data_IF_871919909432
#
_entry.id   IF_871919909432
#
_cell.length_a   1.000
_cell.length_b   1.000
_cell.length_c   1.000
_cell.angle_alpha   90.00
_cell.angle_beta   90.00
_cell.angle_gamma   90.00
#
_symmetry.space_group_name_H-M   'P 1'
#
loop_
_entity.id
_entity.type
_entity.pdbx_description
1 polymer ?
#
# COMPACT_ATOMS: atom_id res chain seq x y z
N UNK A 1 30.84 -18.69 -37.12
CA UNK A 1 31.09 -18.24 -34.98
C UNK A 1 32.55 -17.62 -35.14
N UNK A 2 32.66 -16.16 -34.74
CA UNK A 2 33.99 -15.44 -34.37
C UNK A 2 34.10 -15.62 -32.65
N UNK A 3 34.76 -16.52 -31.87
CA UNK A 3 34.89 -16.64 -30.64
C UNK A 3 35.74 -15.23 -30.32
N UNK A 4 35.21 -14.33 -29.71
CA UNK A 4 35.82 -13.14 -28.72
C UNK A 4 35.60 -12.94 -27.08
N UNK A 5 36.36 -13.80 -27.11
CA UNK A 5 36.91 -14.06 -25.26
C UNK A 5 37.60 -12.64 -24.92
N UNK A 6 37.33 -11.12 -23.97
CA UNK A 6 38.05 -10.98 -23.50
C UNK A 6 37.45 -10.74 -22.33
N UNK A 7 38.55 -11.41 -20.98
CA UNK A 7 38.48 -11.52 -19.62
C UNK A 7 38.87 -10.13 -19.17
N UNK A 8 38.35 -9.30 -18.71
CA UNK A 8 38.29 -7.84 -17.83
C UNK A 8 38.18 -8.20 -16.63
N UNK A 9 39.06 -9.02 -15.58
CA UNK A 9 38.86 -8.86 -14.03
C UNK A 9 39.76 -7.44 -13.83
N UNK A 10 38.77 -6.38 -13.28
CA UNK A 10 39.24 -5.62 -12.30
C UNK A 10 38.74 -5.62 -11.32
N UNK A 11 39.83 -6.14 -10.44
CA UNK A 11 39.58 -6.01 -9.08
C UNK A 11 39.88 -4.22 -8.54
N UNK A 12 39.15 -3.66 -7.90
CA UNK A 12 39.34 -2.72 -7.20
C UNK A 12 39.03 -3.11 -5.84
N UNK A 13 39.93 -2.98 -5.30
CA UNK A 13 40.32 -3.45 -3.43
C UNK A 13 39.96 -1.96 -2.95
N UNK A 14 38.91 -1.35 -2.43
CA UNK A 14 38.33 -0.79 -1.63
C UNK A 14 37.54 -1.41 -0.61
N UNK A 15 37.84 -1.06 0.94
CA UNK A 15 36.61 -1.39 1.88
C UNK A 15 36.16 -0.22 2.23
N UNK A 16 34.49 -0.82 1.53
CA UNK A 16 33.75 0.22 1.31
C UNK A 16 32.64 -0.47 0.63
N UNK A 17 32.11 -1.75 0.75
CA UNK A 17 30.99 -2.48 -0.11
C UNK A 17 29.85 -2.17 0.78
N UNK A 18 29.39 -0.47 -0.34
CA UNK A 18 28.48 -0.22 -1.12
C UNK A 18 28.28 -0.79 -2.48
N UNK A 19 27.28 -1.99 -2.87
CA UNK A 19 27.18 -2.78 -3.53
C UNK A 19 26.39 -1.99 -4.16
N UNK A 20 26.55 -1.53 -6.07
CA UNK A 20 25.34 -0.40 -6.35
C UNK A 20 24.20 -1.37 -6.63
N UNK A 21 23.51 -1.49 -5.35
CA UNK A 21 22.22 -2.22 -5.66
C UNK A 21 21.65 -1.22 -7.09
N UNK A 22 21.30 -2.49 -8.17
CA UNK A 22 20.33 -1.84 -8.93
C UNK A 22 19.28 -0.77 -8.74
N UNK A 23 19.53 0.50 -8.99
CA UNK A 23 18.74 1.40 -8.98
C UNK A 23 17.12 0.85 -9.16
N UNK A 24 16.56 0.57 -7.95
CA UNK A 24 14.72 0.03 -8.23
C UNK A 24 14.67 0.93 -8.77
N UNK A 25 14.43 1.95 -9.80
CA UNK A 25 13.27 2.37 -10.27
C UNK A 25 11.67 1.89 -10.38
N UNK A 26 11.62 1.57 -8.69
CA UNK A 26 10.52 1.44 -8.30
C UNK A 26 9.45 2.92 -8.67
N UNK A 27 9.30 3.48 -9.89
CA UNK A 27 8.35 4.11 -10.48
C UNK A 27 6.93 2.86 -10.14
N UNK A 28 6.75 3.18 -9.14
CA UNK A 28 5.22 2.31 -8.91
C UNK A 28 4.27 2.47 -9.64
N UNK A 29 4.36 1.62 -10.72
CA UNK A 29 2.92 1.55 -11.22
C UNK A 29 1.70 1.74 -10.83
N UNK A 30 1.40 2.78 -11.08
CA UNK A 30 -0.20 3.50 -10.46
C UNK A 30 -0.70 2.57 -10.88
N UNK A 31 -1.25 0.98 -9.73
CA UNK A 31 -1.90 0.26 -10.17
C UNK A 31 -1.69 -1.15 -9.64
N UNK A 32 -0.33 -1.70 -9.62
CA UNK A 32 0.18 -2.64 -8.99
C UNK A 32 0.65 -3.12 -7.88
N UNK A 33 -0.25 -2.16 -6.57
CA UNK A 33 -0.05 -2.15 -5.44
C UNK A 33 -1.40 -3.73 -5.00
N UNK A 34 -0.38 -4.87 -4.51
CA UNK A 34 -1.51 -6.34 -4.28
C UNK A 34 -3.07 -5.64 -3.90
N UNK A 35 -2.96 -4.60 -2.75
CA UNK A 35 -4.40 -3.95 -2.62
C UNK A 35 -5.34 -3.55 -3.18
N UNK A 36 -4.35 -2.50 -4.13
CA UNK A 36 -5.67 -2.16 -4.89
C UNK A 36 -5.70 -2.67 -6.10
N UNK A 37 -5.13 -3.68 -6.45
CA UNK A 37 -5.96 -4.75 -8.02
C UNK A 37 -6.60 -5.45 -6.83
N UNK A 38 -7.10 -5.99 -5.47
CA UNK A 38 -7.80 -6.56 -5.07
C UNK A 38 -9.23 -6.17 -4.92
N UNK A 39 -8.88 -4.53 -4.25
CA UNK A 39 -10.39 -3.69 -4.15
C UNK A 39 -11.11 -4.01 -5.93
N UNK A 40 -10.28 -3.32 -6.49
CA UNK A 40 -10.96 -3.79 -8.29
C UNK A 40 -11.97 -5.04 -8.41
N UNK A 41 -11.04 -6.27 -8.34
CA UNK A 41 -11.59 -7.23 -8.38
C UNK A 41 -12.84 -7.44 -7.05
N UNK A 42 -12.99 -6.84 -6.15
CA UNK A 42 -13.81 -6.59 -5.22
C UNK A 42 -15.25 -6.24 -5.27
N UNK A 43 -14.96 -4.76 -6.21
CA UNK A 43 -15.79 -4.30 -6.36
C UNK A 43 -16.39 -4.41 -8.41
N UNK A 44 -15.70 -4.90 -8.71
CA UNK A 44 -16.26 -5.72 -9.83
C UNK A 44 -17.26 -6.94 -9.78
N UNK A 45 -16.75 -7.77 -8.77
CA UNK A 45 -17.54 -8.68 -8.41
C UNK A 45 -18.85 -8.66 -7.62
N UNK A 46 -19.00 -7.35 -6.94
CA UNK A 46 -20.21 -6.83 -6.65
C UNK A 46 -20.77 -5.93 -7.32
N UNK A 47 -20.27 -5.35 -8.61
CA UNK A 47 -21.07 -4.52 -9.45
C UNK A 47 -21.38 -3.13 -8.97
N UNK A 48 -20.35 -2.86 -8.20
CA UNK A 48 -19.99 -1.25 -7.50
C UNK A 48 -18.35 -0.47 -7.90
N UNK A 49 -18.61 0.36 -7.55
CA UNK A 49 -17.19 1.27 -8.08
C UNK A 49 -16.15 0.88 -7.19
N UNK A 50 -14.79 0.97 -7.48
CA UNK A 50 -14.05 1.51 -5.99
C UNK A 50 -14.07 2.34 -5.44
N UNK A 51 -14.62 3.80 -5.88
CA UNK A 51 -15.37 4.27 -4.85
C UNK A 51 -16.49 3.71 -3.62
N UNK A 52 -17.43 4.01 -4.67
CA UNK A 52 -18.46 3.37 -3.87
C UNK A 52 -18.36 1.96 -2.97
N UNK A 53 -17.38 1.26 -3.09
CA UNK A 53 -16.77 0.62 -2.07
C UNK A 53 -15.73 0.88 -0.92
N UNK A 54 -14.81 2.04 -1.77
CA UNK A 54 -14.48 2.85 -0.63
C UNK A 54 -14.96 3.36 0.43
N UNK A 55 -15.99 4.06 0.03
CA UNK A 55 -17.39 4.73 0.77
C UNK A 55 -17.87 4.01 1.75
N UNK A 56 -18.75 2.32 1.14
CA UNK A 56 -19.13 1.83 1.98
C UNK A 56 -18.30 1.25 2.90
N UNK A 57 -16.61 0.75 2.94
CA UNK A 57 -16.09 0.24 4.16
C UNK A 57 -15.72 1.65 4.68
N UNK A 58 -15.51 2.52 4.69
CA UNK A 58 -15.35 3.99 5.71
C UNK A 58 -16.57 3.73 6.64
N UNK A 59 -18.11 3.89 5.69
CA UNK A 59 -18.68 4.12 6.26
C UNK A 59 -19.16 2.42 7.57
N UNK A 60 -18.46 1.45 7.23
CA UNK A 60 -18.72 0.24 8.01
C UNK A 60 -17.78 0.58 9.19
N UNK A 61 -16.44 1.18 9.13
CA UNK A 61 -15.40 1.42 10.14
C UNK A 61 -16.30 2.61 11.36
N UNK A 62 -16.60 3.43 10.47
CA UNK A 62 -17.67 4.61 11.60
C UNK A 62 -18.17 4.11 12.21
N UNK A 63 -19.43 3.06 11.79
CA UNK A 63 -20.33 1.83 12.36
C UNK A 63 -19.53 1.04 13.67
N UNK A 64 -18.77 0.87 13.35
CA UNK A 64 -17.74 -0.06 14.42
C UNK A 64 -17.55 0.44 15.63
N UNK A 65 -17.13 2.26 15.15
CA UNK A 65 -16.32 2.86 15.96
C UNK A 65 -17.61 3.25 16.99
N UNK A 66 -18.76 3.91 16.40
CA UNK A 66 -20.19 3.83 17.16
C UNK A 66 -20.63 3.03 18.22
N UNK A 67 -20.57 1.64 17.51
CA UNK A 67 -20.63 0.17 18.65
C UNK A 67 -20.09 0.20 19.47
N UNK A 68 -18.52 0.75 19.37
CA UNK A 68 -17.90 1.28 20.73
C UNK A 68 -17.58 1.93 21.56
N UNK A 69 -18.56 2.97 21.15
CA UNK A 69 -18.93 4.49 22.55
C UNK A 69 -20.38 3.85 22.93
N UNK A 70 -21.45 3.40 22.04
CA UNK A 70 -22.47 2.27 22.37
C UNK A 70 -21.73 1.48 23.96
N UNK A 71 -21.09 0.64 23.84
CA UNK A 71 -20.98 -0.30 24.48
C UNK A 71 -19.42 0.12 25.57
N UNK A 72 -19.20 1.41 25.68
CA UNK A 72 -18.29 1.45 26.84
C UNK A 72 -17.15 1.35 26.46
N UNK A 73 -16.89 0.70 25.08
CA UNK A 73 -15.36 0.62 25.44
C UNK A 73 -14.31 2.00 24.64
N UNK A 74 -15.21 2.74 24.38
CA UNK A 74 -14.15 3.87 24.10
C UNK A 74 -15.17 5.61 24.18
N UNK A 75 -14.42 6.35 24.45
CA UNK A 75 -15.23 8.03 24.33
C UNK A 75 -15.63 8.24 23.60
N UNK A 76 -16.41 9.22 23.59
CA UNK A 76 -17.10 10.01 22.62
C UNK A 76 -15.84 10.85 22.15
N UNK A 77 -15.12 11.35 22.35
CA UNK A 77 -14.12 11.92 22.51
C UNK A 77 -12.81 11.53 21.69
N UNK A 78 -12.53 10.36 22.10
CA UNK A 78 -11.82 9.21 21.40
C UNK A 78 -12.31 8.78 20.05
N UNK A 79 -13.80 8.88 19.59
CA UNK A 79 -14.31 8.47 18.53
C UNK A 79 -14.44 9.38 17.58
N UNK A 80 -14.63 10.74 18.04
CA UNK A 80 -14.32 12.11 16.93
C UNK A 80 -12.57 11.58 16.58
N UNK A 81 -11.85 11.91 17.49
CA UNK A 81 -10.33 11.62 16.71
C UNK A 81 -10.17 10.71 15.80
N UNK A 82 -10.93 9.27 16.21
CA UNK A 82 -10.53 8.20 15.32
C UNK A 82 -11.64 8.52 13.87
N UNK A 83 -12.59 8.83 13.88
CA UNK A 83 -13.70 9.44 12.70
C UNK A 83 -12.87 10.90 11.53
N UNK A 84 -12.37 11.49 12.41
CA UNK A 84 -11.81 12.24 11.38
C UNK A 84 -10.33 11.86 10.59
N UNK A 85 -9.90 11.04 11.77
CA UNK A 85 -8.62 10.76 10.66
C UNK A 85 -8.77 9.66 9.31
N UNK A 86 -10.65 8.50 9.50
CA UNK A 86 -10.83 7.99 8.92
C UNK A 86 -11.59 8.83 7.25
N UNK A 87 -12.37 10.32 7.68
CA UNK A 87 -12.56 10.82 6.91
C UNK A 87 -11.50 12.17 6.13
N UNK A 88 -10.27 11.96 6.52
CA UNK A 88 -9.47 12.87 6.14
C UNK A 88 -8.43 12.09 5.23
N UNK A 89 -8.35 10.81 5.43
CA UNK A 89 -7.27 9.67 4.71
C UNK A 89 -7.41 9.18 3.32
#
# INVERSE_FOLDING_TARGET
MLAALVVGIVAVAGAGAQEATPEGDTAAVEGDRPADHYRELLADNRGVTVEELGGALSQSHVDLINEKVADGTITEEEAAEIIERIESG
#
